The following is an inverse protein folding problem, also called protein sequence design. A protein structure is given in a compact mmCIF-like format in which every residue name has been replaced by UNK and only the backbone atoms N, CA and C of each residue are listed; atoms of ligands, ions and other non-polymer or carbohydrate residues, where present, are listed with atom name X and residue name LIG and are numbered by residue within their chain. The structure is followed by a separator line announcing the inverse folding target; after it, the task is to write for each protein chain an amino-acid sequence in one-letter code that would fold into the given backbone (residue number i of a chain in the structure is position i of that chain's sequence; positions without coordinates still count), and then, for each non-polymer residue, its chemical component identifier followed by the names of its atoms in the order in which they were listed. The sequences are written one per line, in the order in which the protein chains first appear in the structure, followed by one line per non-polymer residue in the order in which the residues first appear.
data_IF_771079890530
#
_entry.id   IF_771079890530
#
_cell.length_a   1.000
_cell.length_b   1.000
_cell.length_c   1.000
_cell.angle_alpha   90.00
_cell.angle_beta   90.00
_cell.angle_gamma   90.00
#
_symmetry.space_group_name_H-M   'P 1'
#
loop_
_entity.id
_entity.type
_entity.pdbx_description
1 polymer ?
#
# COMPACT_ATOMS: atom_id res chain seq x y z
N UNK A 1 -7.02 -17.27 4.14
CA UNK A 1 -5.98 -17.76 4.87
C UNK A 1 -4.52 -17.22 4.10
N UNK A 2 -3.95 -15.97 4.23
CA UNK A 2 -2.68 -15.39 4.17
C UNK A 2 -1.84 -16.17 4.58
N UNK A 3 -0.44 -16.46 3.83
CA UNK A 3 0.51 -17.13 4.19
C UNK A 3 1.32 -16.40 4.23
N UNK A 4 1.63 -16.10 5.50
CA UNK A 4 3.44 -15.29 5.63
C UNK A 4 4.37 -15.87 5.20
N UNK A 5 5.38 -15.65 4.30
CA UNK A 5 6.66 -15.80 4.39
C UNK A 5 8.21 -15.79 5.44
N UNK A 6 8.19 -16.24 6.05
CA UNK A 6 9.72 -15.98 7.01
C UNK A 6 10.78 -16.31 6.00
N UNK A 7 11.40 -15.48 6.27
CA UNK A 7 13.13 -15.71 6.88
C UNK A 7 14.22 -16.93 6.03
N UNK A 8 13.71 -18.22 5.81
CA UNK A 8 14.13 -19.85 5.74
C UNK A 8 12.96 -20.17 4.84
N UNK A 9 13.16 -19.93 3.54
CA UNK A 9 11.88 -20.67 2.80
C UNK A 9 13.07 -21.92 2.60
N UNK A 10 13.03 -22.52 2.94
CA UNK A 10 12.80 -24.43 2.69
C UNK A 10 11.68 -24.56 1.83
N UNK A 11 12.19 -26.08 1.00
CA UNK A 11 11.03 -26.96 -0.11
C UNK A 11 9.54 -26.91 0.40
N UNK A 12 9.04 -26.48 1.58
CA UNK A 12 7.75 -26.24 1.65
C UNK A 12 7.61 -24.96 1.27
N UNK A 13 8.10 -23.84 1.35
CA UNK A 13 7.64 -22.85 1.36
C UNK A 13 7.11 -22.73 -0.45
N UNK A 14 8.38 -23.24 -1.32
CA UNK A 14 7.93 -22.93 -2.52
C UNK A 14 6.78 -23.87 -3.03
N UNK A 15 6.22 -24.77 -2.35
CA UNK A 15 4.81 -25.94 -2.42
C UNK A 15 3.52 -24.61 -2.40
N UNK A 16 3.73 -24.14 -1.02
CA UNK A 16 3.03 -23.34 -0.57
C UNK A 16 2.60 -22.16 -1.45
N UNK A 17 4.17 -21.31 -2.11
CA UNK A 17 3.46 -20.51 -2.74
C UNK A 17 2.94 -20.92 -4.34
N UNK A 18 3.04 -22.24 -4.98
CA UNK A 18 2.52 -22.66 -6.42
C UNK A 18 1.53 -23.26 -5.68
N UNK A 19 0.66 -23.38 -4.93
CA UNK A 19 -0.63 -23.92 -4.10
C UNK A 19 -1.76 -22.86 -4.03
N UNK A 20 -1.13 -21.88 -3.82
CA UNK A 20 -1.44 -20.34 -3.87
C UNK A 20 -1.95 -19.88 -4.96
N UNK A 21 -1.03 -19.99 -6.04
CA UNK A 21 -0.80 -19.99 -7.27
C UNK A 21 -2.32 -20.65 -8.01
N UNK A 22 -2.10 -21.52 -7.66
CA UNK A 22 -3.19 -22.44 -8.47
C UNK A 22 -4.26 -22.25 -7.76
N UNK A 23 -4.67 -21.86 -6.81
CA UNK A 23 -6.25 -21.59 -6.14
C UNK A 23 -6.33 -20.15 -6.64
N UNK A 24 -5.66 -18.87 -6.96
CA UNK A 24 -5.96 -17.96 -7.48
C UNK A 24 -6.36 -17.88 -9.00
N UNK A 25 -5.48 -18.43 -9.86
CA UNK A 25 -4.85 -18.29 -11.06
C UNK A 25 -5.75 -19.98 -11.76
N UNK A 26 -5.86 -21.02 -11.22
CA UNK A 26 -6.13 -22.74 -11.50
C UNK A 26 -5.33 -23.12 -11.76
N UNK A 27 -5.73 -24.46 -12.49
CA UNK A 27 -4.13 -25.62 -12.39
C UNK A 27 -3.56 -25.14 -13.54
N UNK A 28 -3.54 -24.24 -14.62
CA UNK A 28 -3.20 -24.22 -15.79
C UNK A 28 -3.31 -23.13 -16.33
N UNK A 29 -2.77 -22.31 -16.91
CA UNK A 29 -2.73 -20.49 -17.54
C UNK A 29 -3.08 -20.79 -18.90
N UNK A 30 -4.46 -20.23 -19.38
CA UNK A 30 -5.15 -20.26 -20.46
C UNK A 30 -5.01 -18.60 -20.90
N UNK A 31 -4.69 -18.26 -21.92
CA UNK A 31 -4.64 -17.08 -22.56
C UNK A 31 -5.75 -16.37 -22.91
N UNK A 32 -6.96 -17.29 -23.01
CA UNK A 32 -8.57 -16.18 -23.02
C UNK A 32 -9.00 -15.80 -21.68
N UNK A 33 -8.22 -16.48 -20.52
CA UNK A 33 -8.56 -15.60 -19.10
C UNK A 33 -7.89 -14.40 -18.91
N UNK A 34 -8.17 -13.21 -18.08
CA UNK A 34 -7.08 -12.32 -17.65
C UNK A 34 -6.67 -12.48 -16.13
N UNK A 35 -5.45 -12.48 -16.35
CA UNK A 35 -4.46 -12.25 -14.50
C UNK A 35 -4.22 -10.69 -14.78
N UNK A 36 -4.28 -10.93 -13.50
CA UNK A 36 -4.12 -9.99 -12.40
C UNK A 36 -3.20 -9.93 -11.47
N UNK A 37 -1.81 -9.80 -11.82
CA UNK A 37 -1.05 -9.41 -10.61
C UNK A 37 -1.27 -8.08 -9.65
N UNK A 38 -1.38 -7.64 -8.52
CA UNK A 38 -1.46 -6.56 -8.01
C UNK A 38 -0.36 -6.47 -6.66
N UNK A 39 0.88 -5.54 -6.81
CA UNK A 39 1.80 -5.62 -6.12
C UNK A 39 1.84 -4.31 -5.21
N UNK A 40 1.30 -4.65 -4.06
CA UNK A 40 1.40 -3.73 -2.73
C UNK A 40 2.13 -3.86 -1.77
N UNK A 41 3.03 -2.38 -1.29
CA UNK A 41 4.24 -2.83 -0.38
C UNK A 41 4.56 -1.25 0.14
N UNK A 42 5.27 -1.08 1.06
CA UNK A 42 5.57 0.13 1.48
C UNK A 42 6.80 1.00 0.32
N UNK A 43 6.64 2.48 0.64
CA UNK A 43 7.62 2.65 -0.27
C UNK A 43 9.09 2.37 -0.59
N UNK A 44 9.71 2.49 -0.96
CA UNK A 44 11.34 1.32 -1.07
C UNK A 44 11.52 0.09 -0.89
N UNK A 45 10.13 -0.42 -0.79
CA UNK A 45 10.07 -2.36 -0.59
C UNK A 45 10.91 -3.40 -1.67
N UNK A 46 11.23 -2.35 -2.94
CA UNK A 46 11.58 -2.83 -4.65
C UNK A 46 10.02 -3.40 -5.08
N UNK A 47 9.03 -3.11 -5.09
CA UNK A 47 7.62 -3.32 -5.77
C UNK A 47 7.74 -3.31 -7.20
N UNK A 48 8.33 -2.14 -7.69
CA UNK A 48 8.58 -1.82 -9.27
C UNK A 48 9.56 -2.87 -9.47
N UNK A 49 10.36 -2.90 -8.91
CA UNK A 49 11.77 -4.03 -9.21
C UNK A 49 11.13 -5.14 -9.95
N UNK A 50 10.62 -6.39 -8.79
CA UNK A 50 9.87 -7.11 -8.87
C UNK A 50 8.92 -7.28 -10.09
N UNK A 51 8.17 -6.33 -10.34
CA UNK A 51 7.19 -6.10 -10.94
C UNK A 51 7.62 -6.06 -12.55
N UNK A 52 8.62 -4.99 -12.72
CA UNK A 52 9.09 -5.13 -13.37
C UNK A 52 9.63 -6.17 -14.01
N UNK A 53 10.87 -6.80 -13.02
CA UNK A 53 11.26 -8.15 -13.50
C UNK A 53 10.36 -9.00 -13.64
N UNK A 54 8.98 -9.35 -13.33
CA UNK A 54 8.45 -10.25 -13.84
C UNK A 54 7.65 -10.12 -15.12
N UNK A 55 6.93 -8.72 -15.42
CA UNK A 55 6.89 -8.38 -16.80
C UNK A 55 7.92 -8.54 -18.29
N UNK A 56 8.97 -8.04 -17.60
CA UNK A 56 10.49 -8.35 -18.43
C UNK A 56 10.26 -10.16 -18.90
N UNK A 57 10.44 -10.97 -17.78
CA UNK A 57 10.32 -12.08 -18.04
C UNK A 57 8.76 -12.72 -18.61
N UNK A 58 7.65 -12.72 -18.67
CA UNK A 58 6.66 -12.91 -18.85
C UNK A 58 7.14 -12.53 -20.46
N UNK A 59 7.12 -11.40 -20.89
CA UNK A 59 7.09 -11.13 -22.39
C UNK A 59 8.25 -11.37 -22.63
N UNK A 60 9.61 -11.32 -22.41
CA UNK A 60 10.76 -12.14 -23.24
C UNK A 60 10.21 -13.82 -23.05
N UNK A 61 9.43 -14.58 -22.75
CA UNK A 61 8.80 -15.63 -22.95
C UNK A 61 7.82 -15.92 -23.79
N UNK A 62 6.85 -14.90 -24.54
CA UNK A 62 5.62 -14.68 -25.08
C UNK A 62 4.29 -14.79 -24.51
N UNK A 63 4.39 -14.67 -23.09
CA UNK A 63 3.32 -14.34 -22.28
C UNK A 63 2.94 -13.28 -22.96
N UNK A 64 2.11 -12.22 -23.55
CA UNK A 64 1.53 -10.94 -23.31
C UNK A 64 1.54 -10.13 -21.95
N UNK A 65 1.75 -9.70 -21.45
CA UNK A 65 2.10 -9.08 -20.60
C UNK A 65 1.71 -7.45 -20.34
N UNK A 66 1.25 -6.83 -19.19
CA UNK A 66 1.38 -5.00 -19.57
C UNK A 66 1.42 -4.49 -17.90
N UNK A 67 2.52 -4.07 -17.54
CA UNK A 67 2.91 -3.47 -16.39
C UNK A 67 2.33 -1.90 -15.96
N UNK A 68 1.64 -1.93 -15.09
CA UNK A 68 0.76 -0.55 -14.69
C UNK A 68 1.63 -0.26 -13.34
N UNK A 69 2.15 0.95 -13.19
CA UNK A 69 3.07 1.62 -11.85
C UNK A 69 2.11 2.86 -11.91
N UNK A 70 1.11 2.85 -10.45
CA UNK A 70 0.31 3.82 -9.62
C UNK A 70 0.97 5.04 -9.66
N UNK A 71 2.03 5.20 -9.29
CA UNK A 71 3.25 6.38 -9.74
C UNK A 71 2.96 7.22 -10.80
N UNK A 72 2.30 6.55 -11.88
CA UNK A 72 2.14 7.24 -13.05
C UNK A 72 1.15 8.43 -13.05
N UNK A 73 0.12 7.89 -12.00
CA UNK A 73 -1.10 8.53 -11.97
C UNK A 73 -1.19 9.60 -10.97
N UNK A 74 -0.23 10.13 -10.56
CA UNK A 74 -0.43 11.07 -9.44
C UNK A 74 -0.71 12.51 -9.84
N UNK A 75 -1.87 13.14 -9.30
CA UNK A 75 -2.51 13.92 -9.71
C UNK A 75 -1.68 15.08 -9.48
N UNK A 76 -1.60 16.58 -10.01
CA UNK A 76 -0.95 17.53 -10.04
C UNK A 76 -1.35 18.58 -8.98
N UNK A 77 -1.14 19.31 -7.88
CA UNK A 77 -1.41 20.24 -7.15
C UNK A 77 -2.40 21.50 -8.34
N UNK A 78 -3.47 22.18 -8.03
CA UNK A 78 -3.74 22.38 -8.69
C UNK A 78 -3.80 24.00 -9.42
N UNK A 79 -2.64 24.24 -7.64
CA UNK A 79 -1.81 25.87 -7.99
C UNK A 79 -0.24 25.26 -7.76
N UNK A 80 0.59 25.60 -9.26
CA UNK A 80 1.59 25.44 -9.57
C UNK A 80 2.53 26.17 -8.23
N UNK A 81 2.16 26.97 -7.78
CA UNK A 81 2.83 27.65 -6.58
C UNK A 81 2.36 27.36 -5.15
N UNK A 82 1.38 26.35 -5.18
CA UNK A 82 1.72 25.63 -4.00
C UNK A 82 2.94 24.76 -3.55
N UNK A 83 3.70 25.11 -2.55
CA UNK A 83 4.61 24.43 -2.11
C UNK A 83 4.99 23.13 -2.18
N UNK A 84 5.50 22.09 -2.71
CA UNK A 84 5.53 20.80 -2.79
C UNK A 84 5.56 20.09 -1.49
N UNK A 85 5.96 20.55 -0.24
CA UNK A 85 5.70 20.59 1.33
C UNK A 85 4.24 20.46 1.90
N UNK A 86 3.32 21.35 1.08
CA UNK A 86 1.97 21.64 1.35
C UNK A 86 1.14 20.99 1.00
N UNK A 87 1.66 20.04 -0.19
CA UNK A 87 0.41 18.92 -1.29
C UNK A 87 0.75 17.69 -0.86
N UNK A 88 0.53 16.69 0.07
CA UNK A 88 0.53 15.39 0.73
C UNK A 88 0.12 14.32 -0.86
N UNK A 89 1.41 13.91 -1.48
CA UNK A 89 1.62 13.19 -2.26
C UNK A 89 1.04 11.62 -1.61
N UNK A 90 1.45 11.11 -0.24
CA UNK A 90 1.38 10.29 0.22
C UNK A 90 -0.26 9.73 0.61
N UNK A 91 -0.97 10.98 0.62
CA UNK A 91 -2.61 10.99 0.69
C UNK A 91 -2.80 10.03 -0.48
N UNK A 92 -3.97 9.19 -0.43
CA UNK A 92 -4.52 8.31 -1.23
C UNK A 92 -5.63 9.28 -2.74
N UNK A 93 -6.08 10.14 -2.07
CA UNK A 93 -6.65 11.45 -2.76
C UNK A 93 -5.51 12.16 -3.55
N UNK A 94 -4.17 11.79 -4.05
CA UNK A 94 -3.36 12.84 -4.54
C UNK A 94 -3.59 11.51 -6.41
N UNK A 95 -3.89 9.97 -5.92
CA UNK A 95 -3.79 9.50 -6.95
C UNK A 95 -4.91 9.73 -8.11
N UNK A 96 -5.11 9.46 -8.93
CA UNK A 96 -6.31 9.42 -10.02
C UNK A 96 -6.77 8.02 -10.44
N UNK A 97 -7.52 7.91 -9.20
CA UNK A 97 -8.28 6.43 -9.28
C UNK A 97 -9.36 6.28 -10.69
N UNK A 98 -10.15 7.03 -10.85
CA UNK A 98 -11.07 7.33 -11.78
C UNK A 98 -9.95 6.39 -13.35
N UNK A 99 -9.22 7.20 -13.64
CA UNK A 99 -8.08 7.11 -14.69
C UNK A 99 -7.36 5.98 -14.97
N UNK A 100 -6.89 5.00 -13.42
CA UNK A 100 -6.66 4.11 -13.33
C UNK A 100 -7.50 2.74 -13.70
N UNK A 101 -9.11 2.79 -12.90
CA UNK A 101 -10.34 1.79 -12.99
C UNK A 101 -10.65 1.68 -13.97
N UNK A 102 -10.95 3.17 -15.08
CA UNK A 102 -11.44 2.66 -16.56
C UNK A 102 -10.01 2.51 -17.33
N UNK A 103 -9.14 2.66 -17.32
CA UNK A 103 -7.89 1.87 -17.82
C UNK A 103 -7.76 0.39 -17.53
N UNK A 104 -8.33 -0.15 -16.57
CA UNK A 104 -8.10 -1.81 -15.86
C UNK A 104 -9.44 -2.41 -16.63
N UNK A 105 -10.40 -1.25 -16.97
CA UNK A 105 -12.07 -2.01 -17.31
C UNK A 105 -11.84 -2.47 -18.89
N UNK A 106 -11.01 -1.05 -19.63
CA UNK A 106 -10.97 -1.03 -20.77
C UNK A 106 -10.27 -1.82 -21.06
N UNK A 107 -9.16 -2.87 -20.18
CA UNK A 107 -7.79 -3.86 -20.59
C UNK A 107 -8.70 -4.89 -20.45
N UNK A 108 -9.81 -5.18 -19.47
CA UNK A 108 -10.72 -6.44 -19.09
C UNK A 108 -11.61 -6.96 -20.64
N UNK A 109 -12.06 -5.45 -21.11
CA UNK A 109 -13.29 -5.85 -22.19
C UNK A 109 -12.31 -5.91 -23.22
N UNK A 110 -11.26 -5.86 -23.53
CA UNK A 110 -10.26 -6.21 -24.67
C UNK A 110 -10.78 -5.15 -25.73
N UNK A 111 -10.83 -3.73 -25.14
CA UNK A 111 -10.88 -2.18 -25.75
C UNK A 111 -9.57 -2.12 -27.28
N UNK A 112 -9.92 -2.12 -28.15
CA UNK A 112 -8.91 -1.54 -29.16
C UNK A 112 -8.06 -0.46 -28.56
N UNK A 113 -8.79 0.45 -28.17
CA UNK A 113 -8.16 1.94 -27.89
C UNK A 113 -8.19 1.71 -26.20
N UNK A 114 -6.91 2.14 -25.69
CA UNK A 114 -6.93 2.29 -24.24
C UNK A 114 -6.62 3.62 -23.83
N UNK A 115 -7.11 4.19 -22.67
CA UNK A 115 -7.20 5.67 -22.18
C UNK A 115 -5.44 5.82 -21.98
N UNK A 116 -4.75 6.53 -22.69
CA UNK A 116 -3.49 7.20 -22.12
C UNK A 116 -3.45 8.16 -21.45
N UNK A 117 -2.84 8.03 -19.95
CA UNK A 117 -2.60 9.16 -18.92
C UNK A 117 -1.02 9.41 -18.57
N UNK A 118 -0.89 10.56 -18.98
CA UNK A 118 0.45 11.41 -18.74
C UNK A 118 0.31 11.78 -17.56
N UNK A 119 1.69 11.86 -17.31
CA UNK A 119 2.30 11.88 -15.48
C UNK A 119 1.86 13.79 -15.76
N UNK A 120 1.44 13.86 -14.51
CA UNK A 120 0.90 15.24 -13.77
C UNK A 120 -0.29 16.03 -14.31
N UNK A 121 -1.22 15.63 -14.45
CA UNK A 121 -2.75 16.73 -14.98
C UNK A 121 -2.61 16.99 -13.44
N UNK A 122 -3.13 18.44 -13.10
CA UNK A 122 -4.40 19.37 -12.69
C UNK A 122 -5.60 18.59 -12.45
N UNK A 123 -6.36 18.90 -11.64
CA UNK A 123 -7.59 18.09 -11.43
C UNK A 123 -8.35 18.26 -12.42
N UNK A 124 -8.13 19.96 -13.00
CA UNK A 124 -8.80 20.23 -13.98
C UNK A 124 -8.47 19.83 -15.47
N UNK A 125 -7.50 19.34 -15.86
CA UNK A 125 -7.10 19.05 -16.87
C UNK A 125 -7.14 17.46 -17.40
N UNK A 126 -8.07 16.86 -16.51
CA UNK A 126 -7.91 15.09 -16.49
C UNK A 126 -9.14 14.99 -17.57
N UNK A 127 -9.65 15.69 -18.43
CA UNK A 127 -10.38 15.60 -19.31
C UNK A 127 -9.62 15.82 -21.00
N UNK A 128 -8.29 15.88 -20.63
CA UNK A 128 -7.87 15.64 -22.37
C UNK A 128 -7.21 14.23 -22.49
N UNK A 129 -8.06 13.18 -23.17
CA UNK A 129 -7.66 11.41 -22.86
C UNK A 129 -7.07 11.61 -24.64
N UNK A 130 -5.99 11.11 -23.86
CA UNK A 130 -5.09 10.25 -25.41
C UNK A 130 -5.53 8.82 -25.77
N UNK A 131 -5.26 8.19 -26.36
CA UNK A 131 -5.66 6.82 -26.65
C UNK A 131 -4.55 6.29 -27.59
N UNK A 132 -3.82 4.84 -26.95
CA UNK A 132 -3.18 4.19 -27.08
C UNK A 132 -3.66 2.63 -28.07
N UNK A 133 -3.54 1.94 -29.21
CA UNK A 133 -3.59 0.67 -29.30
C UNK A 133 -3.16 -0.39 -28.50
N UNK A 134 -4.06 -1.45 -27.85
CA UNK A 134 -4.01 -2.43 -27.20
C UNK A 134 -3.27 -3.25 -27.64
N UNK A 135 -2.36 -3.94 -26.92
CA UNK A 135 -1.69 -4.82 -27.05
C UNK A 135 -2.59 -6.47 -26.45
N UNK A 136 -3.51 -6.28 -25.97
CA UNK A 136 -4.29 -7.37 -25.54
C UNK A 136 -3.24 -8.71 -24.34
N UNK A 137 -3.01 -8.12 -23.63
CA UNK A 137 -2.59 -8.43 -22.41
C UNK A 137 -3.57 -9.51 -21.57
N UNK A 138 -2.50 -10.84 -21.79
CA UNK A 138 -3.49 -12.12 -20.71
C UNK A 138 -3.33 -11.87 -19.51
N UNK A 139 -1.62 -10.81 -18.86
CA UNK A 139 -1.39 -10.95 -17.59
C UNK A 139 -1.52 -9.24 -17.71
N UNK A 140 -1.94 -8.75 -16.65
CA UNK A 140 -1.96 -7.16 -16.29
C UNK A 140 -1.31 -7.34 -14.80
N UNK A 141 0.01 -6.16 -14.81
CA UNK A 141 1.05 -6.18 -13.39
C UNK A 141 0.60 -4.74 -12.79
N UNK A 142 -0.16 -4.89 -11.91
CA UNK A 142 -0.44 -3.58 -11.18
C UNK A 142 0.15 -3.22 -10.03
N UNK A 143 1.46 -2.03 -9.75
CA UNK A 143 2.13 -2.19 -8.53
C UNK A 143 2.22 -0.48 -8.11
N UNK A 144 2.31 -0.16 -6.80
CA UNK A 144 1.58 0.92 -6.58
C UNK A 144 1.81 0.85 -4.69
N UNK A 145 2.31 1.76 -3.94
CA UNK A 145 1.71 2.02 -2.91
C UNK A 145 0.40 1.58 -2.06
N UNK A 146 -0.62 1.86 -2.88
CA UNK A 146 -1.86 1.69 -2.38
C UNK A 146 -2.69 0.75 -3.72
N UNK A 147 -1.75 -0.07 -4.70
CA UNK A 147 -2.38 -1.19 -5.31
C UNK A 147 -3.40 -1.90 -5.02
N UNK A 148 -3.52 -2.54 -3.70
CA UNK A 148 -4.93 -3.29 -3.42
C UNK A 148 -6.23 -2.54 -3.49
N UNK A 149 -6.15 -0.96 -3.20
CA UNK A 149 -7.33 0.00 -3.84
C UNK A 149 -8.10 -0.28 -4.96
N UNK A 150 -7.70 -1.22 -5.84
CA UNK A 150 -8.40 -1.41 -7.12
C UNK A 150 -9.05 -2.60 -7.26
N UNK A 151 -8.94 -3.36 -6.35
CA UNK A 151 -9.67 -4.85 -5.94
C UNK A 151 -10.27 -4.70 -4.53
N UNK A 152 -10.39 -4.07 -3.59
CA UNK A 152 -10.44 -4.27 -1.93
C UNK A 152 -12.44 -4.13 -2.38
N UNK A 153 -12.75 -4.76 -1.78
CA UNK A 153 -14.22 -4.65 -1.56
C UNK A 153 -14.74 -3.33 -0.27
N UNK A 154 -13.67 -2.87 0.20
CA UNK A 154 -13.66 -1.40 0.87
C UNK A 154 -12.29 -0.78 0.12
N UNK A 155 -12.64 0.92 -0.32
CA UNK A 155 -11.43 1.44 -0.79
C UNK A 155 -11.61 2.91 0.11
N UNK A 156 -10.55 3.39 -0.42
CA UNK A 156 -10.64 5.09 0.69
C UNK A 156 -11.56 5.62 0.24
N UNK A 157 -12.20 6.32 0.88
CA UNK A 157 -13.30 7.62 0.68
C UNK A 157 -12.67 8.63 0.12
N UNK A 158 -12.52 8.86 -1.09
CA UNK A 158 -11.98 9.98 -1.74
C UNK A 158 -12.97 10.92 -1.80
N UNK A 159 -14.08 11.21 -1.22
CA UNK A 159 -14.99 12.47 -1.28
C UNK A 159 -14.56 12.64 0.21
N UNK A 160 -14.14 12.23 0.72
CA UNK A 160 -14.02 13.14 2.46
C UNK A 160 -12.14 13.28 2.71
N UNK A 161 -11.69 12.61 1.91
CA UNK A 161 -9.95 12.72 1.65
C UNK A 161 -9.28 14.25 0.91
N UNK A 162 -8.58 15.22 1.54
CA UNK A 162 -7.65 15.86 1.08
C UNK A 162 -6.14 16.01 0.75
N UNK A 163 -5.61 15.93 -0.66
CA UNK A 163 -4.65 16.00 -0.44
C UNK A 163 -3.81 17.36 0.28
N UNK A 164 -4.59 18.26 0.59
CA UNK A 164 -3.82 19.66 0.78
C UNK A 164 -4.77 19.41 2.50
N UNK A 165 -4.75 18.72 2.71
CA UNK A 165 -5.16 18.65 4.56
C UNK A 165 -5.28 17.14 5.01
N UNK A 166 -4.63 16.32 4.72
CA UNK A 166 -4.74 15.13 5.39
C UNK A 166 -4.55 14.95 6.60
N UNK A 167 -4.81 16.49 7.46
CA UNK A 167 -4.80 15.89 8.90
C UNK A 167 -6.67 16.06 9.03
N UNK A 168 -7.16 16.63 8.61
CA UNK A 168 -8.71 17.16 8.87
C UNK A 168 -8.81 15.34 8.87
N UNK A 169 -10.46 15.91 9.98
CA UNK A 169 -10.71 14.74 11.17
C UNK A 169 -12.15 14.17 9.83
N UNK A 170 -11.50 12.79 9.05
CA UNK A 170 -12.38 11.92 8.91
C UNK A 170 -13.43 11.58 9.49
N UNK A 171 -14.73 11.16 9.34
CA UNK A 171 -16.04 10.58 9.78
C UNK A 171 -16.16 9.29 8.98
N UNK A 172 -15.49 9.03 8.01
CA UNK A 172 -15.31 7.33 7.36
C UNK A 172 -14.35 8.04 6.58
N UNK A 173 -13.17 6.63 6.43
CA UNK A 173 -11.76 6.34 6.05
C UNK A 173 -12.05 5.77 4.73
N UNK A 174 -12.93 4.56 4.58
CA UNK A 174 -13.97 3.79 3.76
C UNK A 174 -14.83 3.64 3.19
N UNK A 175 -15.21 3.24 1.58
CA UNK A 175 -16.28 3.16 1.28
C UNK A 175 -16.08 1.41 0.75
N UNK A 176 -17.41 1.27 0.93
CA UNK A 176 -17.82 0.01 0.00
C UNK A 176 -17.10 0.20 -1.94
N UNK A 177 -16.40 -0.52 -2.56
CA UNK A 177 -15.98 -0.16 -3.95
C UNK A 177 -17.08 -0.55 -4.50
N UNK A 178 -17.09 -0.01 -5.45
CA UNK A 178 -18.17 0.21 -6.47
C UNK A 178 -17.17 0.20 -8.16
N UNK A 179 -15.63 -0.78 -8.29
CA UNK A 179 -14.74 -0.87 -8.99
C UNK A 179 -15.03 -2.28 -9.36
N UNK A 180 -15.70 -2.43 -10.59
CA UNK A 180 -15.67 -3.86 -11.24
C UNK A 180 -14.58 -4.82 -11.84
N UNK A 181 -14.36 -5.52 -10.63
CA UNK A 181 -12.86 -6.51 -11.13
C UNK A 181 -13.63 -7.71 -11.30
N UNK A 182 -14.86 -8.10 -11.73
CA UNK A 182 -14.98 -9.29 -11.89
C UNK A 182 -14.53 -9.74 -13.14
N UNK A 183 -14.17 -10.81 -13.32
CA UNK A 183 -13.39 -11.85 -14.42
C UNK A 183 -12.11 -11.52 -14.72
N UNK A 184 -11.15 -11.02 -13.58
CA UNK A 184 -9.63 -11.29 -13.58
C UNK A 184 -10.11 -11.91 -13.04
N UNK A 185 -8.81 -13.35 -12.66
CA UNK A 185 -8.00 -14.14 -11.88
C UNK A 185 -6.86 -12.99 -11.13
N UNK A 186 -7.83 -13.11 -9.38
CA UNK A 186 -6.28 -12.26 -8.81
C UNK A 186 -5.44 -12.72 -7.79
N UNK A 187 -4.24 -12.06 -8.00
CA UNK A 187 -3.12 -12.27 -7.00
C UNK A 187 -2.74 -11.20 -6.40
N UNK A 188 -3.02 -11.19 -5.16
CA UNK A 188 -2.69 -9.72 -4.35
C UNK A 188 -1.31 -10.39 -3.61
N UNK A 189 0.05 -9.81 -4.18
CA UNK A 189 0.91 -9.60 -3.41
C UNK A 189 1.43 -8.35 -2.41
N UNK A 190 2.22 -8.51 -1.38
CA UNK A 190 2.30 -7.99 -0.16
C UNK A 190 3.87 -7.75 0.01
N UNK A 191 4.61 -6.74 -0.22
CA UNK A 191 6.13 -6.10 0.26
C UNK A 191 6.16 -5.21 1.64
N UNK A 192 5.95 -5.94 2.82
CA UNK A 192 6.10 -5.11 3.85
C UNK A 192 8.05 -5.07 3.91
N UNK A 193 8.06 -3.40 4.29
CA UNK A 193 9.49 -3.47 5.35
C UNK A 193 9.35 -2.61 6.37
N UNK A 194 9.91 -2.99 7.41
CA UNK A 194 10.46 -2.49 8.76
C UNK A 194 10.59 -0.60 8.77
N UNK A 195 10.20 -0.08 9.28
CA UNK A 195 10.45 1.70 9.73
C UNK A 195 12.00 1.35 9.48
N UNK A 196 13.12 1.10 10.15
CA UNK A 196 14.57 1.15 9.81
C UNK A 196 15.19 0.95 8.67
N UNK A 197 14.47 -0.43 7.77
CA UNK A 197 14.64 -0.35 6.52
C UNK A 197 14.44 0.70 5.74
N UNK A 198 13.37 0.75 6.11
CA UNK A 198 12.49 2.00 4.86
C UNK A 198 13.18 3.09 4.87
N UNK A 199 13.68 3.56 6.16
CA UNK A 199 14.54 4.82 6.69
C UNK A 199 15.49 4.76 5.69
N UNK A 200 16.51 3.65 5.99
CA UNK A 200 17.88 3.97 5.48
C UNK A 200 17.72 3.95 3.62
N UNK A 201 16.83 2.97 3.03
CA UNK A 201 16.88 2.74 1.85
C UNK A 201 15.95 4.31 1.35
N UNK A 202 15.06 4.95 2.14
CA UNK A 202 15.14 6.38 1.83
C UNK A 202 16.01 7.28 1.26
N UNK A 203 16.14 7.52 3.16
CA UNK A 203 17.58 8.17 3.29
C UNK A 203 18.68 7.87 2.35
N UNK A 204 19.10 7.01 1.63
CA UNK A 204 20.15 7.20 0.44
C UNK A 204 19.82 7.42 -0.74
N UNK A 205 18.49 6.96 -1.09
CA UNK A 205 17.92 7.58 -2.58
C UNK A 205 17.76 8.94 -2.16
N UNK A 206 16.79 9.53 -1.35
CA UNK A 206 16.70 11.40 -1.53
C UNK A 206 17.97 12.00 -1.24
N UNK A 207 19.38 11.50 -0.65
CA UNK A 207 20.33 12.43 -0.35
C UNK A 207 20.87 11.85 -1.76
N UNK A 208 21.51 10.95 -2.69
CA UNK A 208 21.56 10.58 -3.90
C UNK A 208 21.06 12.24 -5.08
N UNK A 209 19.68 12.44 -4.49
CA UNK A 209 18.83 13.35 -5.08
C UNK A 209 19.44 14.85 -4.24
N UNK A 210 20.70 14.68 -3.73
CA UNK A 210 20.63 16.03 -3.03
C UNK A 210 19.65 16.97 -2.20
N UNK A 211 18.80 16.33 -1.75
CA UNK A 211 17.78 16.64 -0.94
C UNK A 211 18.46 17.03 0.80
N UNK A 212 18.19 18.06 1.26
CA UNK A 212 18.43 18.63 2.46
C UNK A 212 18.30 17.33 3.74
N UNK A 213 19.37 16.80 4.48
CA UNK A 213 19.15 15.87 5.34
C UNK A 213 17.94 15.91 6.57
N UNK A 214 17.96 17.18 7.14
CA UNK A 214 16.46 17.58 7.85
C UNK A 214 15.24 17.60 7.14
N UNK A 215 15.49 17.61 5.54
CA UNK A 215 13.90 17.70 5.58
C UNK A 215 13.63 16.39 4.81
N UNK A 216 14.04 15.42 4.61
CA UNK A 216 14.20 14.17 4.43
C UNK A 216 13.77 13.37 5.53
N UNK A 217 14.57 13.68 6.58
CA UNK A 217 14.31 13.43 7.99
C UNK A 217 12.84 13.54 8.76
N UNK A 218 12.48 14.84 8.62
CA UNK A 218 10.98 15.48 8.86
C UNK A 218 10.12 14.81 8.35
N UNK A 219 10.18 14.75 6.81
CA UNK A 219 8.68 14.34 6.07
C UNK A 219 9.06 12.76 6.17
N UNK A 220 10.04 12.25 6.94
CA UNK A 220 9.74 10.51 6.58
C UNK A 220 9.12 10.39 8.07
N UNK A 221 9.57 10.85 9.05
CA UNK A 221 8.82 11.17 10.46
C UNK A 221 7.21 11.76 10.28
N UNK A 222 7.24 12.58 9.72
CA UNK A 222 5.59 13.00 9.91
C UNK A 222 4.82 13.03 8.92
N UNK A 223 5.05 12.41 7.64
CA UNK A 223 4.38 11.75 6.66
C UNK A 223 4.18 10.57 6.40
N UNK A 224 5.91 10.01 5.54
CA UNK A 224 5.98 9.20 4.89
C UNK A 224 5.88 7.50 5.49
N UNK A 225 6.12 8.53 6.97
CA UNK A 225 5.73 6.61 7.88
C UNK A 225 4.50 6.45 8.27
N UNK A 226 3.89 7.55 8.61
CA UNK A 226 2.75 7.83 8.97
C UNK A 226 1.96 7.02 8.17
N UNK A 227 1.67 7.77 7.35
CA UNK A 227 0.81 7.33 5.92
C UNK A 227 1.56 5.99 5.23
N UNK A 228 2.64 5.25 5.85
CA UNK A 228 2.32 4.08 5.56
C UNK A 228 1.67 3.12 6.07
N UNK A 229 1.91 3.27 7.70
CA UNK A 229 1.19 2.80 9.05
C UNK A 229 -0.42 2.67 8.73
N UNK A 230 -0.45 4.14 7.87
CA UNK A 230 -2.41 4.53 8.28
C UNK A 230 -3.19 3.86 6.75
N UNK A 231 -2.35 3.69 5.89
CA UNK A 231 -2.86 3.51 4.55
C UNK A 231 -2.47 2.36 3.68
N UNK A 232 -1.11 1.99 3.69
CA UNK A 232 -0.39 1.27 2.85
C UNK A 232 -0.31 -0.20 3.84
N UNK A 233 -0.15 -0.41 5.20
CA UNK A 233 -0.42 -1.40 6.28
C UNK A 233 -1.72 -1.46 6.74
N UNK A 234 -2.77 -0.84 7.05
CA UNK A 234 -4.17 -0.83 7.12
C UNK A 234 -4.84 -1.88 6.48
N UNK A 235 -4.80 -2.28 4.89
CA UNK A 235 -5.14 -3.23 4.09
C UNK A 235 -6.47 -3.90 4.80
N UNK A 236 -7.64 -3.46 4.47
CA UNK A 236 -8.87 -4.02 5.17
C UNK A 236 -9.44 -5.14 4.43
N UNK A 237 -8.16 -5.68 3.69
CA UNK A 237 -8.52 -7.07 2.91
C UNK A 237 -6.91 -8.29 3.17
N UNK A 238 -7.29 -9.14 3.16
CA UNK A 238 -5.60 -10.19 3.21
C UNK A 238 -5.13 -10.44 1.69
N UNK A 239 -3.83 -9.85 1.85
CA UNK A 239 -3.01 -10.46 0.70
C UNK A 239 -2.70 -12.15 0.70
N UNK A 240 -2.46 -12.54 -0.60
CA UNK A 240 -2.41 -14.04 -0.79
C UNK A 240 -0.89 -14.02 -0.41
N UNK A 241 0.57 -13.62 -0.67
CA UNK A 241 1.26 -13.58 -0.92
C UNK A 241 2.36 -12.79 0.01
N UNK A 242 2.87 -12.88 0.78
CA UNK A 242 3.61 -11.73 1.71
C UNK A 242 5.24 -12.29 1.59
N UNK A 243 5.71 -10.96 0.82
CA UNK A 243 7.35 -11.28 0.99
C UNK A 243 8.00 -10.19 2.15
N UNK A 244 8.08 -10.55 3.22
CA UNK A 244 8.73 -9.40 4.17
C UNK A 244 10.25 -9.28 3.77
N UNK A 245 10.47 -7.73 3.97
CA UNK A 245 11.21 -7.04 2.88
C UNK A 245 11.44 -6.97 1.70
N UNK A 246 10.36 -7.10 1.11
CA UNK A 246 10.34 -7.31 0.13
C UNK A 246 11.56 -7.53 -0.94
N UNK A 247 11.95 -7.01 -1.88
CA UNK A 247 12.94 -7.56 -2.69
C UNK A 247 14.46 -7.87 -2.20
N UNK A 248 14.53 -7.36 -0.68
CA UNK A 248 15.37 -7.75 -0.05
C UNK A 248 15.74 -8.56 0.64
N UNK A 249 14.59 -9.46 0.63
CA UNK A 249 14.54 -11.15 1.12
C UNK A 249 14.72 -11.70 -0.27
N UNK A 250 16.38 -11.86 -0.52
CA UNK A 250 16.46 -12.56 -1.91
C UNK A 250 15.69 -13.59 -2.55
N UNK A 251 16.07 -14.72 -1.40
CA UNK A 251 15.43 -16.16 -1.20
C UNK A 251 13.99 -16.04 -1.86
N UNK A 252 13.74 -15.26 -1.28
CA UNK A 252 11.57 -15.35 -0.46
C UNK A 252 11.19 -14.42 -2.14
N UNK A 253 11.89 -13.45 -2.36
CA UNK A 253 11.71 -12.98 -4.11
C UNK A 253 12.06 -13.74 -5.30
N UNK A 254 12.99 -13.99 -4.91
CA UNK A 254 13.02 -15.12 -5.94
C UNK A 254 12.44 -16.43 -6.34
N UNK A 255 11.93 -16.83 -5.12
CA UNK A 255 11.47 -17.74 -5.21
C UNK A 255 9.83 -17.63 -5.30
N UNK A 256 9.46 -16.22 -5.23
CA UNK A 256 7.99 -16.06 -6.00
C UNK A 256 7.77 -15.82 -7.75
N UNK A 257 9.15 -14.61 -7.44
CA UNK A 257 9.12 -14.70 -9.54
C UNK A 257 9.46 -16.33 -9.88
N UNK A 258 10.06 -17.01 -9.24
CA UNK A 258 10.22 -18.59 -10.03
C UNK A 258 9.24 -18.99 -10.42
N UNK A 259 8.10 -18.86 -9.11
CA UNK A 259 7.20 -19.90 -9.27
C UNK A 259 5.98 -18.78 -10.37
N UNK A 260 5.59 -17.55 -10.34
CA UNK A 260 5.40 -17.15 -10.89
C UNK A 260 5.25 -17.65 -12.51
N UNK A 261 6.37 -17.45 -12.49
CA UNK A 261 7.43 -17.88 -14.00
C UNK A 261 6.32 -18.98 -14.70
N UNK A 262 7.15 -20.38 -13.18
CA UNK A 262 6.78 -21.06 -13.62
C UNK A 262 5.28 -21.68 -14.30
N UNK A 263 4.39 -21.13 -13.59
CA UNK A 263 3.00 -21.06 -13.92
C UNK A 263 2.50 -20.64 -15.01
N UNK A 264 2.77 -19.69 -15.75
CA UNK A 264 2.37 -18.83 -16.80
C UNK A 264 3.73 -20.01 -17.81
N UNK A 265 4.58 -20.22 -17.52
CA UNK A 265 5.33 -20.72 -18.72
C UNK A 265 5.24 -21.83 -18.95
N UNK A 266 4.70 -22.91 -18.17
CA UNK A 266 4.80 -24.60 -17.60
C UNK A 266 5.66 -25.03 -17.50
N UNK A 267 6.86 -24.34 -17.27
CA UNK A 267 8.26 -24.94 -17.38
C UNK A 267 8.86 -24.94 -16.11
N UNK A 268 9.62 -25.69 -15.58
CA UNK A 268 10.91 -25.32 -14.60
C UNK A 268 12.27 -24.14 -15.37
N UNK A 269 11.93 -22.81 -14.97
CA UNK A 269 12.32 -21.88 -15.18
C UNK A 269 13.46 -21.17 -14.53
N UNK A 270 14.73 -21.50 -14.98
CA UNK A 270 15.98 -21.19 -14.32
C UNK A 270 16.25 -19.43 -15.39
N UNK A 271 16.03 -19.05 -14.64
CA UNK A 271 16.57 -17.42 -15.00
C UNK A 271 17.53 -16.78 -14.11
N UNK A 272 18.24 -15.63 -14.40
CA UNK A 272 19.68 -15.06 -13.77
C UNK A 272 18.40 -13.90 -13.25
N UNK A 273 18.84 -12.99 -12.31
CA UNK A 273 18.15 -12.38 -11.55
C UNK A 273 18.64 -10.60 -11.98
N UNK A 274 18.31 -10.67 -12.94
CA UNK A 274 19.10 -9.03 -13.11
C UNK A 274 17.95 -8.00 -12.23
N UNK A 275 18.41 -7.75 -11.22
CA UNK A 275 18.43 -6.13 -10.34
C UNK A 275 18.62 -5.14 -10.07
N UNK A 276 18.39 -4.44 -11.04
CA UNK A 276 19.43 -3.32 -11.34
C UNK A 276 19.64 -2.18 -10.15
N UNK A 277 19.29 -2.93 -9.32
CA UNK A 277 18.77 -1.53 -7.59
C UNK A 277 18.89 -2.60 -6.49
N UNK A 278 20.00 -3.75 -6.79
CA UNK A 278 20.34 -4.38 -5.58
C UNK A 278 20.84 -4.30 -4.30
N UNK A 279 20.62 -3.20 -3.35
CA UNK A 279 21.31 -2.31 -2.60
C UNK A 279 21.01 -2.89 -0.78
N UNK A 280 21.05 -4.29 -1.01
CA UNK A 280 20.87 -5.51 -0.12
C UNK A 280 21.73 -4.91 1.19
N UNK A 281 23.26 -5.47 0.10
CA UNK A 281 24.41 -5.17 0.86
C UNK A 281 24.79 -2.98 1.22
N UNK A 282 24.43 -2.84 0.86
CA UNK A 282 24.15 -0.88 1.05
C UNK A 282 23.49 -0.87 2.61
N UNK A 283 22.24 -1.46 2.80
CA UNK A 283 21.55 -1.15 3.87
C UNK A 283 21.13 -2.22 4.89
N UNK A 284 22.73 -2.59 5.43
CA UNK A 284 22.81 -3.95 6.61
C UNK A 284 21.92 -2.78 8.15
N UNK A 285 20.98 -2.52 8.02
CA UNK A 285 20.16 -2.17 9.10
C UNK A 285 19.71 -3.04 9.53
N UNK A 286 19.53 -3.25 10.84
CA UNK A 286 19.14 -4.19 11.82
C UNK A 286 17.49 -4.25 11.52
N UNK A 287 16.81 -5.19 11.40
CA UNK A 287 14.99 -5.19 11.32
C UNK A 287 14.91 -5.28 12.66
N UNK A 288 13.84 -4.18 13.09
CA UNK A 288 12.99 -4.02 13.70
C UNK A 288 12.02 -4.77 14.63
N UNK A 289 11.55 -5.71 13.42
CA UNK A 289 10.66 -6.88 13.46
C UNK A 289 9.13 -6.69 13.73
N UNK A 290 8.95 -4.83 13.20
CA UNK A 290 7.41 -4.49 13.11
C UNK A 290 6.77 -4.52 11.79
N UNK A 291 7.51 -4.79 10.69
CA UNK A 291 6.92 -5.18 9.45
C UNK A 291 6.49 -6.59 9.35
N UNK A 292 6.84 -7.28 10.38
CA UNK A 292 6.18 -8.88 10.97
C UNK A 292 4.75 -8.61 11.72
N UNK A 293 4.91 -7.78 12.93
CA UNK A 293 3.86 -7.86 13.53
C UNK A 293 2.72 -7.35 13.42
N UNK A 294 2.65 -6.24 12.27
CA UNK A 294 1.48 -5.70 11.47
C UNK A 294 0.64 -6.47 11.02
N UNK A 295 1.10 -7.37 10.28
CA UNK A 295 0.45 -8.03 9.62
C UNK A 295 0.18 -9.57 9.83
N UNK A 296 1.38 -10.47 10.49
CA UNK A 296 1.01 -12.00 10.68
C UNK A 296 -0.17 -11.94 12.21
N UNK A 297 -0.01 -11.18 13.17
CA UNK A 297 -0.40 -10.85 14.37
C UNK A 297 -1.55 -11.07 14.84
N UNK A 298 -2.45 -10.16 13.76
CA UNK A 298 -3.59 -10.07 13.96
C UNK A 298 -4.76 -10.54 12.99
N UNK A 299 -4.40 -10.67 11.74
CA UNK A 299 -5.07 -11.12 10.48
C UNK A 299 -5.14 -12.96 10.78
N UNK A 300 -3.79 -13.67 11.64
CA UNK A 300 -3.66 -15.17 11.70
C UNK A 300 -3.99 -15.44 12.73
N UNK A 301 -4.08 -14.91 14.39
CA UNK A 301 -4.25 -15.30 15.37
C UNK A 301 -4.72 -14.08 15.77
N UNK A 302 -6.14 -14.38 16.45
CA UNK A 302 -6.99 -12.84 16.60
C UNK A 302 -7.09 -12.93 18.44
N UNK A 303 -5.21 -12.38 18.80
CA UNK A 303 -5.44 -12.64 20.43
C UNK A 303 -4.75 -10.80 20.76
N UNK A 304 -5.05 -10.97 22.07
CA UNK A 304 -5.48 -9.10 22.85
C UNK A 304 -4.20 -9.01 22.44
N UNK A 305 -2.44 -9.84 22.88
CA UNK A 305 -1.26 -9.47 22.83
C UNK A 305 -1.09 -9.16 21.16
N UNK A 306 -1.37 -9.58 19.95
CA UNK A 306 -0.90 -9.50 18.86
C UNK A 306 -1.87 -8.14 18.51
N UNK A 307 -3.23 -7.85 18.94
CA UNK A 307 -3.24 -6.78 18.85
C UNK A 307 -2.73 -5.17 19.80
N UNK A 308 -2.52 -5.84 20.94
CA UNK A 308 -1.75 -4.83 21.86
C UNK A 308 -0.37 -3.97 20.61
N UNK A 309 0.32 -5.02 20.19
CA UNK A 309 1.44 -4.68 19.74
C UNK A 309 1.12 -4.36 18.18
N UNK A 310 0.07 -4.18 17.92
CA UNK A 310 -0.58 -3.46 16.71
C UNK A 310 -1.10 -1.90 16.93
N UNK A 311 -1.23 -1.97 18.11
CA UNK A 311 -2.03 -0.55 18.74
C UNK A 311 -0.73 0.27 19.25
N UNK A 312 0.43 -0.47 19.56
CA UNK A 312 1.32 0.20 19.80
C UNK A 312 2.60 0.43 18.80
N UNK A 313 2.55 -0.07 17.30
CA UNK A 313 3.42 0.28 16.54
C UNK A 313 2.48 1.55 15.79
N UNK A 314 1.42 1.33 15.69
CA UNK A 314 0.22 2.72 15.34
C UNK A 314 0.46 4.18 16.56
N UNK A 315 1.27 3.80 17.60
CA UNK A 315 1.45 5.24 18.09
C UNK A 315 0.59 5.15 18.88
N UNK A 316 -0.57 4.57 19.53
CA UNK A 316 -1.93 4.47 20.01
C UNK A 316 -1.99 3.44 21.35
N UNK A 317 -2.80 3.49 22.40
CA UNK A 317 -3.04 2.30 23.25
C UNK A 317 -4.71 1.80 23.20
N UNK A 318 -4.66 0.68 23.02
CA UNK A 318 -5.88 0.25 23.45
C UNK A 318 -6.12 -0.47 25.16
N UNK A 319 -7.34 0.09 24.95
CA UNK A 319 -7.93 -0.20 26.45
C UNK A 319 -8.21 -1.79 26.58
N UNK A 320 -7.28 -2.49 27.25
CA UNK A 320 -7.25 -4.03 26.95
C UNK A 320 -8.28 -4.67 27.43
N UNK A 321 -9.25 -4.42 28.13
CA UNK A 321 -10.65 -4.40 28.76
C UNK A 321 -11.80 -4.60 27.56
N UNK A 322 -11.96 -2.71 26.90
CA UNK A 322 -12.56 -3.04 25.87
C UNK A 322 -11.97 -4.21 24.56
N UNK A 323 -10.74 -4.31 24.34
CA UNK A 323 -10.39 -4.87 23.32
C UNK A 323 -10.36 -6.52 23.65
N UNK A 324 -10.38 -6.71 24.73
CA UNK A 324 -10.90 -8.49 25.08
C UNK A 324 -12.12 -8.63 24.51
N UNK A 325 -13.30 -7.82 25.28
CA UNK A 325 -14.75 -7.46 25.50
C UNK A 325 -15.16 -7.54 23.92
N UNK A 326 -14.45 -6.60 22.95
CA UNK A 326 -14.72 -6.83 21.64
C UNK A 326 -13.97 -8.28 20.89
N UNK A 327 -13.16 -8.44 21.15
CA UNK A 327 -12.43 -10.29 20.76
C UNK A 327 -13.16 -11.31 21.49
N UNK A 328 -14.40 -11.02 22.58
CA UNK A 328 -15.59 -12.39 22.84
C UNK A 328 -16.62 -11.95 22.22
N UNK A 329 -16.45 -10.88 21.84
CA UNK A 329 -17.84 -10.71 20.93
C UNK A 329 -18.11 -10.84 19.61
N UNK A 330 -16.88 -10.47 19.21
CA UNK A 330 -16.64 -10.46 17.74
C UNK A 330 -16.55 -12.24 16.96
N UNK A 331 -15.85 -12.77 18.21
CA UNK A 331 -15.26 -14.57 17.93
C UNK A 331 -16.21 -15.17 16.91
N UNK A 332 -17.28 -14.94 16.93
CA UNK A 332 -18.33 -16.13 15.79
C UNK A 332 -18.78 -14.96 14.78
N UNK A 333 -18.39 -13.58 14.65
CA UNK A 333 -19.24 -12.86 13.75
C UNK A 333 -18.51 -12.43 12.56
N UNK A 334 -18.87 -12.99 11.10
CA UNK A 334 -18.76 -12.76 10.45
C UNK A 334 -17.56 -11.38 10.04
N UNK A 335 -16.42 -11.18 9.26
CA UNK A 335 -15.41 -10.00 9.11
C UNK A 335 -16.23 -8.29 8.82
N UNK A 336 -16.80 -8.70 7.91
CA UNK A 336 -18.04 -8.13 6.71
C UNK A 336 -19.07 -7.71 8.00
N UNK A 337 -19.58 -8.28 8.87
CA UNK A 337 -20.64 -7.69 9.75
C UNK A 337 -19.48 -6.72 10.84
N UNK A 338 -18.80 -7.42 11.37
CA UNK A 338 -17.56 -6.62 12.64
C UNK A 338 -17.28 -4.90 11.55
N UNK A 339 -17.30 -5.20 10.17
CA UNK A 339 -16.63 -4.02 9.73
C UNK A 339 -17.68 -3.18 9.53
N UNK A 340 -18.62 -3.77 9.24
CA UNK A 340 -20.41 -3.11 9.23
C UNK A 340 -20.67 -2.51 10.44
N UNK A 341 -20.53 -2.82 11.48
CA UNK A 341 -21.41 -2.70 12.85
C UNK A 341 -20.29 -2.23 13.92
N UNK A 342 -19.27 -2.36 13.46
CA UNK A 342 -17.93 -2.05 14.27
C UNK A 342 -18.01 -1.09 14.95
N UNK A 343 -18.41 0.20 14.90
CA UNK A 343 -18.32 1.42 15.61
C UNK A 343 -20.27 1.32 16.78
N UNK A 344 -20.69 0.59 16.19
CA UNK A 344 -22.12 0.01 17.22
C UNK A 344 -21.36 -0.69 18.26
N UNK A 345 -20.71 -1.96 18.13
CA UNK A 345 -20.43 -2.77 18.74
C UNK A 345 -19.04 -1.96 19.88
N UNK A 346 -18.22 -1.31 19.10
CA UNK A 346 -17.26 -0.78 20.25
C UNK A 346 -18.15 0.90 21.06
N UNK A 347 -18.93 1.42 20.51
CA UNK A 347 -19.39 1.88 21.54
C UNK A 347 -20.51 1.40 22.47
N UNK A 348 -21.14 0.32 22.07
CA UNK A 348 -21.59 -0.31 22.90
C UNK A 348 -20.98 -1.35 23.87
N UNK A 349 -19.85 -1.38 23.90
CA UNK A 349 -18.92 -1.89 24.51
C UNK A 349 -18.42 -0.80 25.65
N UNK A 350 -18.14 0.14 25.44
CA UNK A 350 -17.80 1.86 25.73
C UNK A 350 -18.16 2.05 26.81
N UNK A 351 -19.94 1.86 26.60
CA UNK A 351 -21.03 2.07 27.67
C UNK A 351 -21.11 1.22 28.93
N UNK A 352 -20.63 -0.04 28.42
CA UNK A 352 -20.69 -1.08 29.27
C UNK A 352 -19.63 -0.90 30.62
N UNK A 353 -18.36 -0.37 29.82
CA UNK A 353 -17.08 -0.47 30.63
C UNK A 353 -17.35 0.66 31.78
N UNK A 354 -17.83 1.91 31.23
CA UNK A 354 -17.97 3.07 31.92
C UNK A 354 -19.28 2.93 32.96
N UNK A 355 -19.74 1.89 33.28
CA UNK A 355 -21.07 1.47 33.90
C UNK A 355 -20.33 0.56 35.07
N UNK A 356 -19.37 0.10 35.09
CA UNK A 356 -18.71 -0.67 36.12
C UNK A 356 -17.66 -0.39 36.78
N UNK A 357 -17.45 1.00 36.51
CA UNK A 357 -16.43 2.26 37.56
C UNK A 357 -17.04 3.30 38.20
N UNK A 358 -16.66 3.30 39.41
CA UNK A 358 -17.80 3.86 40.43
C UNK A 358 -16.88 5.35 40.19
N UNK A 359 -17.95 6.08 40.04
CA UNK A 359 -18.27 7.42 40.09
C UNK A 359 -16.89 8.53 40.76
N UNK A 360 -16.36 9.05 40.37
CA UNK A 360 -15.48 9.66 41.21
C UNK A 360 -15.82 10.92 40.56
N UNK A 361 -15.91 11.87 41.77
CA UNK A 361 -15.87 13.12 41.29
C UNK A 361 -15.38 14.58 40.53
N UNK A 362 -15.88 15.35 39.62
CA UNK A 362 -15.23 16.39 38.87
C UNK A 362 -14.33 17.31 39.79
N UNK A 363 -13.55 17.81 39.37
CA UNK A 363 -12.30 18.86 39.80
C UNK A 363 -12.74 20.04 38.55
N UNK A 364 -12.28 21.15 39.11
CA UNK A 364 -12.74 22.10 38.22
C UNK A 364 -11.37 22.74 38.00
N UNK A 365 -11.33 23.03 36.07
CA UNK A 365 -9.96 23.50 35.51
C UNK A 365 -9.12 24.72 36.03
N UNK A 366 -7.34 24.22 35.99
CA UNK A 366 -7.25 25.99 35.61
C UNK A 366 -6.23 26.41 34.46
N UNK A 367 -6.64 27.04 34.43
CA UNK A 367 -6.13 28.29 33.43
C UNK A 367 -4.71 28.03 33.07
N UNK A 368 -4.58 28.17 32.03
CA UNK A 368 -3.21 28.61 31.39
C UNK A 368 -3.14 29.69 30.44
N UNK A 369 -1.84 30.64 30.63
CA UNK A 369 -2.33 31.67 29.84
C UNK A 369 -1.11 31.91 28.21
N UNK A 370 -1.80 32.36 27.44
CA UNK A 370 -1.36 32.63 26.24
C UNK A 370 -0.32 33.44 26.19
N UNK A 371 0.84 33.01 25.17
CA UNK A 371 2.03 33.93 25.04
C UNK A 371 2.25 33.95 23.90
N UNK A 372 2.03 35.33 22.99
CA UNK A 372 1.96 35.39 21.15
C UNK A 372 3.05 35.93 20.56
N UNK A 373 3.67 35.67 19.99
CA UNK A 373 4.84 35.93 19.29
C UNK A 373 4.87 36.05 17.80
N UNK A 374 4.91 37.03 17.31
CA UNK A 374 4.79 37.50 15.69
C UNK A 374 6.00 37.47 15.10
N UNK A 375 5.46 36.70 13.89
CA UNK A 375 6.60 36.67 13.01
C UNK A 375 6.81 37.64 11.76
N UNK A 376 7.56 38.31 11.25
CA UNK A 376 7.71 39.32 9.98
C UNK A 376 8.13 37.73 9.09
N UNK A 377 7.75 38.46 7.58
CA UNK A 377 7.60 37.62 6.60
C UNK A 377 9.24 39.01 5.95
N UNK A 378 9.82 37.90 5.02
CA UNK A 378 10.29 38.66 4.03
C UNK A 378 10.77 37.22 3.14
N UNK A 379 9.61 37.84 2.02
CA UNK A 379 10.36 37.24 0.67
C UNK A 379 11.35 37.38 -0.20
N UNK A 380 11.83 36.87 -0.46
CA UNK A 380 13.22 36.56 -2.11
C UNK A 380 12.66 35.69 -3.08
N UNK A 381 12.68 35.99 -4.07
CA UNK A 381 11.78 35.17 -5.02
C UNK A 381 13.55 34.45 -5.81
N UNK A 382 13.38 32.89 -6.17
CA UNK A 382 14.37 33.11 -7.95
C UNK A 382 14.03 31.52 -8.41
N UNK A 383 13.55 32.43 -9.68
CA UNK A 383 12.78 31.69 -10.63
C UNK A 383 14.35 31.19 -11.44
N UNK A 384 13.85 29.81 -12.32
CA UNK A 384 14.57 28.61 -13.04
C UNK A 384 14.41 27.20 -12.26
N UNK A 385 13.80 26.55 -12.97
CA UNK A 385 13.76 26.01 -14.07
C UNK A 385 14.73 24.67 -14.68
N UNK A 386 14.28 23.88 -14.81
CA UNK A 386 15.31 22.76 -14.51
C UNK A 386 14.53 21.44 -14.80
N UNK A 387 14.31 20.40 -15.84
CA UNK A 387 13.83 19.19 -16.17
C UNK A 387 14.76 18.33 -15.23
N UNK A 388 14.10 17.22 -15.82
CA UNK A 388 14.39 15.55 -15.34
C UNK A 388 15.07 15.30 -14.14
N UNK A 389 14.42 14.01 -13.66
CA UNK A 389 14.48 13.10 -12.67
C UNK A 389 13.73 13.12 -11.46
N UNK A 390 12.66 12.27 -11.89
CA UNK A 390 11.76 11.98 -10.14
C UNK A 390 11.19 10.78 -10.28
N UNK A 391 12.14 9.67 -9.63
CA UNK A 391 11.68 8.84 -9.26
C UNK A 391 12.27 7.95 -8.06
#
# INVERSE_FOLDING_TARGET
MSSVFNGSMNGDSEEQIRKIIREKFGDVYDMKNKYLIVIQGATSSGKSTIAKEINRLLTGKGVPSKLIGLDSYYLSPDNPLEEDDNYDFDNPASLDWESIVELLTALKNDEKNLPVYFRRKSKSEINTKEFCANTFPSVIIVEGIYAFNIINRYIFNLDELDPTDSKKKLSQEFVESDYNVDGFKILKIFLPLCKNKLWAIRKARDLKLKKPYDAIKSRFEKMIWPDTQRWVYSTLEYNDIQVAHGNFNETASHLLVKNILGYFCSKNITYERQLEDDLSEEFKVECSGESYMLLTTVGIEESIENYNKLYEALGTQCDSEILDSFLSKTKSTSRDEIMAKGDEIISSLASQVVSSQPAVSEAAPKKEEKVVEEVEEVVEVSLFGGDDDFF
#
